data_IF_768883920800
#
_entry.id   IF_768883920800
#
_cell.length_a   1.000
_cell.length_b   1.000
_cell.length_c   1.000
_cell.angle_alpha   90.00
_cell.angle_beta   90.00
_cell.angle_gamma   90.00
#
_symmetry.space_group_name_H-M   'P 1'
#
loop_
_entity.id
_entity.type
_entity.pdbx_description
1 polymer ?
#
# COMPACT_ATOMS: atom_id res chain seq x y z
N UNK A 1 -17.52 -2.46 -12.89
CA UNK A 1 -18.43 -3.02 -12.02
C UNK A 1 -18.71 -4.78 -12.33
N UNK A 2 -18.60 -5.39 -11.25
CA UNK A 2 -18.41 -6.90 -11.38
C UNK A 2 -17.85 -7.64 -9.72
N UNK A 3 -17.99 -7.25 -8.89
CA UNK A 3 -17.91 -7.84 -7.36
C UNK A 3 -19.01 -8.96 -8.04
N UNK A 4 -17.88 -9.98 -7.63
CA UNK A 4 -18.54 -11.51 -7.38
C UNK A 4 -18.59 -11.91 -5.95
N UNK A 5 -19.46 -11.80 -5.45
CA UNK A 5 -19.65 -12.50 -4.10
C UNK A 5 -19.16 -13.48 -3.52
N UNK A 6 -18.08 -13.03 -2.55
CA UNK A 6 -17.29 -14.05 -1.97
C UNK A 6 -17.76 -14.47 -0.24
N UNK A 7 -17.68 -16.03 -0.71
CA UNK A 7 -18.52 -16.55 0.46
C UNK A 7 -18.39 -16.04 2.14
N UNK A 8 -19.23 -15.77 2.45
CA UNK A 8 -19.07 -15.14 4.54
C UNK A 8 -18.54 -16.93 4.94
N UNK A 9 -17.42 -16.86 4.88
CA UNK A 9 -16.88 -18.01 6.12
C UNK A 9 -17.50 -17.44 7.64
N UNK A 10 -18.25 -17.55 7.71
CA UNK A 10 -19.08 -17.04 9.63
C UNK A 10 -18.44 -18.68 10.05
N UNK A 11 -17.30 -18.73 10.51
CA UNK A 11 -16.77 -19.98 11.60
C UNK A 11 -17.68 -19.50 12.73
N UNK A 12 -18.34 -19.87 13.42
CA UNK A 12 -19.20 -20.61 14.47
C UNK A 12 -18.29 -19.89 15.63
N UNK A 13 -18.36 -19.08 16.67
CA UNK A 13 -17.55 -18.83 17.28
C UNK A 13 -17.77 -20.34 18.48
N UNK A 14 -17.03 -20.60 18.29
CA UNK A 14 -16.54 -22.31 19.27
C UNK A 14 -15.97 -21.01 20.39
N UNK A 15 -16.93 -21.21 21.48
CA UNK A 15 -17.14 -21.31 22.93
C UNK A 15 -15.95 -22.33 23.22
N UNK A 16 -14.61 -21.98 23.09
CA UNK A 16 -13.36 -23.16 23.87
C UNK A 16 -12.90 -22.63 25.27
N UNK A 17 -13.77 -23.77 25.99
CA UNK A 17 -13.87 -23.49 27.18
C UNK A 17 -12.18 -23.07 27.96
N UNK A 18 -12.16 -21.63 28.08
CA UNK A 18 -11.20 -20.88 28.93
C UNK A 18 -11.42 -21.94 30.42
N UNK A 19 -10.67 -22.83 30.46
CA UNK A 19 -10.11 -23.17 31.82
C UNK A 19 -9.05 -22.55 32.66
N UNK A 20 -9.75 -20.75 32.52
CA UNK A 20 -8.80 -19.87 33.68
C UNK A 20 -9.48 -20.30 34.95
N UNK A 21 -9.03 -21.30 35.98
CA UNK A 21 -9.37 -21.09 37.21
C UNK A 21 -9.02 -19.98 37.60
N UNK A 22 -10.29 -18.71 37.98
CA UNK A 22 -9.92 -17.67 38.76
C UNK A 22 -9.53 -17.93 40.13
N UNK A 23 -8.72 -18.02 40.18
CA UNK A 23 -8.13 -18.19 41.50
C UNK A 23 -8.49 -16.80 42.34
N UNK A 24 -9.52 -16.73 43.03
CA UNK A 24 -9.62 -16.01 43.77
C UNK A 24 -9.51 -16.19 44.80
N UNK A 25 -7.76 -15.62 45.41
CA UNK A 25 -7.18 -15.13 46.76
C UNK A 25 -7.53 -13.65 46.91
N UNK A 26 -8.68 -14.29 48.04
CA UNK A 26 -9.51 -12.98 48.81
C UNK A 26 -8.12 -12.90 50.03
N UNK A 27 -7.29 -11.47 50.17
CA UNK A 27 -7.05 -11.44 51.59
C UNK A 27 -8.17 -9.26 51.48
N UNK A 28 -8.99 -9.37 52.05
CA UNK A 28 -9.75 -8.43 52.10
C UNK A 28 -9.52 -7.47 53.33
N UNK A 29 -8.12 -6.31 52.65
CA UNK A 29 -7.51 -5.34 53.81
C UNK A 29 -8.13 -3.98 53.33
N UNK A 30 -9.24 -4.10 54.45
CA UNK A 30 -9.98 -2.52 54.24
C UNK A 30 -9.28 -1.07 53.51
N UNK A 31 -9.19 -1.06 52.15
CA UNK A 31 -8.89 -0.14 51.57
C UNK A 31 -9.79 0.24 50.41
N UNK A 32 -9.98 1.30 50.14
CA UNK A 32 -10.75 1.76 48.51
C UNK A 32 -9.84 0.97 47.52
N UNK A 33 -10.51 0.21 47.05
CA UNK A 33 -9.64 -0.97 45.83
C UNK A 33 -10.02 -0.25 45.25
N UNK A 34 -8.77 0.42 44.26
CA UNK A 34 -8.95 1.17 43.03
C UNK A 34 -8.70 -0.13 41.32
N UNK A 35 -9.12 0.50 40.44
CA UNK A 35 -9.06 -0.21 38.91
C UNK A 35 -7.38 -0.66 39.15
N UNK A 36 -6.63 0.11 39.40
CA UNK A 36 -5.19 0.00 39.02
C UNK A 36 -4.80 -0.77 40.31
N UNK A 37 -4.93 -0.99 41.28
CA UNK A 37 -4.91 -2.31 42.22
C UNK A 37 -4.73 -3.59 41.87
N UNK A 38 -6.62 -3.70 40.83
CA UNK A 38 -6.78 -4.73 40.18
C UNK A 38 -6.34 -5.07 39.19
N UNK A 39 -5.71 -4.21 38.17
CA UNK A 39 -4.54 -4.50 36.88
C UNK A 39 -3.49 -5.02 37.47
N UNK A 40 -2.88 -4.67 38.84
CA UNK A 40 -1.36 -5.04 39.41
C UNK A 40 -1.36 -6.32 39.92
N UNK A 41 -2.52 -6.53 40.73
CA UNK A 41 -2.74 -7.71 41.28
C UNK A 41 -2.58 -9.18 40.16
N UNK A 42 -3.80 -8.52 39.22
CA UNK A 42 -3.68 -9.28 37.95
C UNK A 42 -2.48 -9.67 37.00
N UNK A 43 -1.48 -8.77 37.22
CA UNK A 43 -0.15 -8.83 36.32
C UNK A 43 0.47 -9.57 37.21
N UNK A 44 0.42 -9.11 38.80
CA UNK A 44 1.37 -10.40 38.90
C UNK A 44 0.66 -11.59 39.11
N UNK A 45 -0.09 -12.16 39.39
CA UNK A 45 -0.96 -13.57 39.23
C UNK A 45 -0.57 -14.27 37.53
N UNK A 46 -0.33 -13.44 36.87
CA UNK A 46 0.10 -13.46 35.20
C UNK A 46 1.44 -13.73 35.14
N UNK A 47 2.06 -12.90 36.01
CA UNK A 47 3.88 -13.23 35.69
C UNK A 47 4.14 -14.57 36.80
N UNK A 48 3.30 -14.50 37.51
CA UNK A 48 3.37 -15.77 38.59
C UNK A 48 3.37 -17.42 37.67
N UNK A 49 2.10 -17.09 36.96
CA UNK A 49 1.15 -18.03 35.96
C UNK A 49 2.68 -18.57 34.90
N UNK A 50 2.78 -17.72 34.33
CA UNK A 50 3.69 -17.75 33.18
C UNK A 50 5.04 -18.30 33.79
N UNK A 51 5.80 -17.59 34.84
CA UNK A 51 6.85 -18.21 35.38
C UNK A 51 6.64 -19.61 35.47
N UNK A 52 5.97 -20.10 36.20
CA UNK A 52 5.35 -21.66 36.72
C UNK A 52 5.30 -22.58 35.71
N UNK A 53 5.25 -22.29 34.58
CA UNK A 53 4.64 -22.89 33.27
C UNK A 53 5.82 -23.00 32.35
N UNK A 54 6.55 -22.31 32.51
CA UNK A 54 8.49 -21.62 32.06
C UNK A 54 9.06 -22.56 32.38
N UNK A 55 9.41 -22.78 33.73
CA UNK A 55 10.06 -23.63 35.08
C UNK A 55 9.24 -25.08 34.86
N UNK A 56 8.31 -25.18 34.92
CA UNK A 56 7.74 -26.69 34.75
C UNK A 56 7.64 -27.25 33.65
N UNK A 57 7.67 -26.88 32.43
CA UNK A 57 8.18 -27.95 30.75
C UNK A 57 9.92 -27.45 30.55
N UNK A 58 10.08 -28.30 30.38
CA UNK A 58 11.55 -28.79 29.82
C UNK A 58 11.38 -28.05 28.45
N UNK A 59 10.45 -28.40 27.82
CA UNK A 59 10.66 -27.29 26.39
C UNK A 59 8.29 -27.14 26.17
N UNK A 60 8.44 -25.80 25.32
CA UNK A 60 7.34 -25.11 25.70
C UNK A 60 7.05 -25.36 23.83
N UNK A 61 5.97 -26.08 24.21
CA UNK A 61 5.30 -27.32 22.37
C UNK A 61 4.46 -25.71 22.05
N UNK A 62 4.35 -25.41 21.01
CA UNK A 62 3.71 -24.32 19.94
C UNK A 62 1.75 -23.63 21.24
N UNK A 63 1.11 -25.30 21.21
CA UNK A 63 -0.13 -25.02 22.18
C UNK A 63 0.17 -23.86 22.92
N UNK A 64 1.20 -24.33 23.62
CA UNK A 64 1.42 -23.84 24.99
C UNK A 64 1.95 -22.48 25.03
N UNK A 65 2.48 -22.46 23.94
CA UNK A 65 3.24 -20.93 23.79
C UNK A 65 1.48 -19.72 23.40
N UNK A 66 0.55 -20.54 22.67
CA UNK A 66 -0.52 -19.76 22.08
C UNK A 66 -1.34 -19.51 23.77
N UNK A 67 -1.06 -21.22 24.19
CA UNK A 67 -2.22 -20.42 25.55
C UNK A 67 -1.48 -19.67 26.73
N UNK A 68 -0.05 -19.37 26.36
CA UNK A 68 0.42 -18.46 27.65
C UNK A 68 -0.28 -16.97 26.83
N UNK A 69 0.56 -16.94 25.34
CA UNK A 69 0.19 -15.71 24.66
C UNK A 69 -1.86 -15.36 24.96
N UNK A 70 -2.23 -15.86 24.87
CA UNK A 70 -3.96 -15.95 25.17
C UNK A 70 -4.42 -15.32 26.51
N UNK A 71 -3.44 -15.90 27.11
CA UNK A 71 -4.09 -15.18 28.78
C UNK A 71 -3.12 -13.96 29.10
N UNK A 72 -1.95 -13.53 28.23
CA UNK A 72 -1.32 -11.95 28.44
C UNK A 72 -2.66 -11.39 27.64
N UNK A 73 -3.04 -11.96 26.18
CA UNK A 73 -4.03 -11.04 25.37
C UNK A 73 -5.40 -10.80 26.16
N UNK A 74 -6.03 -11.47 26.82
CA UNK A 74 -6.97 -11.32 27.72
C UNK A 74 -6.75 -11.06 28.91
N UNK A 75 -5.93 -10.51 29.27
CA UNK A 75 -5.46 -9.22 30.32
C UNK A 75 -5.44 -8.23 29.76
N UNK A 76 -4.68 -7.54 28.56
CA UNK A 76 -4.25 -6.81 27.51
C UNK A 76 -5.98 -6.21 27.20
N UNK A 77 -6.33 -7.01 26.90
CA UNK A 77 -8.31 -6.60 26.35
C UNK A 77 -9.07 -6.19 26.72
N UNK A 78 -8.93 -6.53 28.49
CA UNK A 78 -9.77 -6.19 29.65
C UNK A 78 -9.06 -4.79 29.99
N UNK A 79 -7.78 -4.19 29.73
CA UNK A 79 -7.05 -2.78 29.91
C UNK A 79 -7.91 -2.03 28.82
N UNK A 80 -7.77 -2.42 28.19
CA UNK A 80 -8.18 -1.68 26.50
C UNK A 80 -9.41 -1.31 26.61
N UNK A 81 -10.26 -2.20 26.60
CA UNK A 81 -11.96 -1.99 27.21
C UNK A 81 -12.09 -1.37 28.23
N UNK A 82 -11.57 -0.31 29.54
CA UNK A 82 -11.50 0.15 30.47
C UNK A 82 -11.08 1.65 30.35
N UNK A 83 -9.80 1.46 29.18
CA UNK A 83 -9.17 2.35 28.44
C UNK A 83 -8.71 2.57 26.94
N UNK A 84 -9.23 3.04 26.19
CA UNK A 84 -8.80 2.66 24.75
C UNK A 84 -8.43 3.96 24.28
N UNK A 85 -7.96 5.14 25.13
CA UNK A 85 -7.70 6.33 24.36
C UNK A 85 -6.36 6.25 24.45
N UNK A 86 -5.44 5.25 24.89
CA UNK A 86 -3.94 5.55 24.53
C UNK A 86 -2.98 4.03 24.96
N UNK A 87 -3.50 2.80 24.59
CA UNK A 87 -2.70 1.79 25.04
C UNK A 87 -1.06 1.72 24.90
N UNK A 88 -0.58 2.71 24.03
CA UNK A 88 0.76 2.80 23.69
C UNK A 88 1.25 2.95 25.32
N UNK A 89 0.62 4.08 25.83
CA UNK A 89 1.39 4.64 27.01
C UNK A 89 0.81 4.19 28.69
N UNK A 90 0.00 3.07 28.23
CA UNK A 90 -0.37 2.39 29.46
C UNK A 90 0.86 1.58 30.24
N UNK A 91 0.83 1.75 31.14
CA UNK A 91 2.02 0.86 32.04
C UNK A 91 1.34 -0.37 31.93
N UNK A 92 0.44 -0.69 32.20
CA UNK A 92 0.57 -2.01 32.30
C UNK A 92 0.34 -2.90 30.89
N UNK A 93 0.06 -2.20 30.02
CA UNK A 93 0.21 -3.22 28.72
C UNK A 93 1.73 -3.18 28.49
N UNK A 94 2.47 -1.94 28.63
CA UNK A 94 4.07 -1.91 28.34
C UNK A 94 4.44 -3.36 29.50
N UNK A 95 4.04 -3.70 30.48
CA UNK A 95 5.03 -4.31 31.47
C UNK A 95 4.16 -6.03 30.88
N UNK A 96 3.13 -5.77 30.72
CA UNK A 96 2.64 -7.46 29.72
C UNK A 96 3.41 -7.58 28.50
N UNK A 97 3.57 -6.65 27.73
CA UNK A 97 4.32 -6.75 26.56
C UNK A 97 5.87 -7.52 27.04
N UNK A 98 6.51 -6.90 27.92
CA UNK A 98 7.80 -7.19 28.05
C UNK A 98 7.63 -8.61 28.94
N UNK A 99 6.76 -9.24 29.40
CA UNK A 99 6.62 -10.62 30.14
C UNK A 99 6.20 -11.55 28.91
N UNK A 100 5.48 -10.72 27.77
CA UNK A 100 5.06 -11.91 26.27
C UNK A 100 6.86 -12.01 26.01
N UNK A 101 7.74 -11.12 25.83
CA UNK A 101 8.68 -11.03 25.42
C UNK A 101 9.83 -11.81 25.87
N UNK A 102 9.39 -11.85 27.10
CA UNK A 102 9.99 -13.15 27.57
C UNK A 102 9.71 -14.28 27.64
N UNK A 103 8.70 -14.88 27.43
CA UNK A 103 8.14 -15.73 26.81
C UNK A 103 8.35 -16.35 25.48
N UNK A 104 8.65 -15.22 24.64
CA UNK A 104 9.01 -15.61 23.12
C UNK A 104 10.55 -15.92 22.46
N UNK A 105 10.89 -15.21 24.02
CA UNK A 105 12.81 -15.14 23.82
C UNK A 105 13.46 -15.88 24.56
N UNK A 106 12.61 -16.84 25.26
CA UNK A 106 12.79 -17.66 25.85
C UNK A 106 13.36 -19.28 25.12
N UNK A 107 14.80 -20.12 25.34
CA UNK A 107 15.70 -20.92 24.63
C UNK A 107 14.86 -22.10 24.37
N UNK A 108 13.62 -22.06 25.54
CA UNK A 108 12.71 -23.58 25.37
C UNK A 108 11.48 -23.18 24.54
N UNK A 109 11.05 -22.08 23.87
CA UNK A 109 10.12 -21.93 23.19
C UNK A 109 11.05 -21.66 21.75
N UNK A 110 10.43 -22.85 20.78
CA UNK A 110 10.56 -22.77 19.09
C UNK A 110 9.93 -21.25 18.40
N UNK A 111 10.01 -20.36 18.15
CA UNK A 111 9.64 -19.28 17.82
C UNK A 111 9.71 -19.67 16.30
N UNK A 112 9.16 -20.01 15.46
CA UNK A 112 9.20 -20.42 14.11
C UNK A 112 8.12 -19.18 13.29
N UNK A 113 8.32 -19.37 12.07
CA UNK A 113 7.30 -18.99 11.35
C UNK A 113 5.71 -19.18 11.58
N UNK A 114 5.59 -20.67 11.70
CA UNK A 114 4.55 -21.24 11.79
C UNK A 114 3.89 -20.51 13.46
N UNK A 115 4.40 -20.43 14.16
CA UNK A 115 3.92 -20.20 15.85
C UNK A 115 3.84 -18.58 15.56
N UNK A 116 4.70 -18.01 14.61
CA UNK A 116 4.46 -16.29 14.58
C UNK A 116 2.92 -15.94 13.39
N UNK A 117 2.47 -17.22 12.42
CA UNK A 117 1.24 -17.08 11.88
C UNK A 117 0.16 -16.83 12.93
N UNK A 118 -0.01 -18.39 13.65
CA UNK A 118 -1.00 -18.36 14.91
C UNK A 118 -0.88 -17.20 15.68
N UNK A 119 0.08 -16.50 16.02
CA UNK A 119 -0.04 -15.13 17.01
C UNK A 119 -0.33 -13.73 15.64
N UNK A 120 -0.39 -13.86 14.78
CA UNK A 120 -0.61 -12.95 13.86
C UNK A 120 -2.00 -12.89 13.79
N UNK A 121 -2.97 -14.51 13.72
CA UNK A 121 -4.32 -15.02 13.61
C UNK A 121 -5.11 -14.41 14.75
N UNK A 122 -4.06 -14.44 15.99
CA UNK A 122 -5.13 -14.08 17.43
C UNK A 122 -5.63 -12.54 17.47
N UNK A 123 -4.73 -11.44 16.18
CA UNK A 123 -4.69 -10.27 16.05
C UNK A 123 -4.74 -8.98 16.86
N UNK A 124 -3.48 -9.37 17.27
CA UNK A 124 -3.14 -8.40 18.47
C UNK A 124 -3.27 -6.80 18.18
N UNK A 125 -3.25 -5.92 19.63
CA UNK A 125 -3.10 -4.51 19.01
C UNK A 125 -1.61 -4.71 19.07
N UNK A 126 -1.64 -3.46 18.31
CA UNK A 126 -0.39 -2.66 17.38
C UNK A 126 0.68 -2.45 18.48
N UNK A 127 0.57 -2.06 20.21
CA UNK A 127 2.16 -1.93 20.65
C UNK A 127 2.31 -3.68 21.36
N UNK A 128 1.77 -4.34 20.94
CA UNK A 128 1.93 -5.90 21.50
C UNK A 128 2.52 -6.50 19.95
N UNK A 129 1.90 -6.36 18.73
CA UNK A 129 2.51 -6.23 17.49
C UNK A 129 3.72 -6.08 17.41
N UNK A 130 4.06 -5.20 18.14
CA UNK A 130 5.29 -4.12 17.73
C UNK A 130 6.65 -4.95 18.39
N UNK A 131 6.12 -5.37 19.84
CA UNK A 131 7.19 -6.25 20.48
C UNK A 131 7.12 -7.54 20.07
N UNK A 132 6.34 -8.69 19.45
CA UNK A 132 5.95 -9.84 18.64
C UNK A 132 6.92 -9.30 17.48
N UNK A 133 7.25 -8.80 17.05
CA UNK A 133 8.24 -8.46 15.39
C UNK A 133 9.31 -8.01 15.91
N UNK A 134 9.49 -6.90 16.77
CA UNK A 134 11.27 -7.21 17.26
C UNK A 134 11.48 -8.13 17.99
N UNK A 135 10.56 -9.20 18.70
CA UNK A 135 11.40 -10.45 19.25
C UNK A 135 11.24 -11.75 18.21
N UNK A 136 10.62 -11.72 17.15
CA UNK A 136 10.88 -12.53 16.22
C UNK A 136 12.39 -12.08 15.47
N UNK A 137 12.64 -10.51 15.07
CA UNK A 137 13.90 -10.26 14.60
C UNK A 137 14.89 -10.41 15.70
N UNK A 138 14.92 -10.11 16.81
CA UNK A 138 16.02 -10.43 17.59
C UNK A 138 16.00 -11.62 17.93
N UNK A 139 15.44 -12.59 17.44
CA UNK A 139 15.74 -14.36 17.73
C UNK A 139 17.21 -14.42 16.47
N UNK A 140 16.60 -14.57 15.35
CA UNK A 140 17.80 -14.37 14.53
C UNK A 140 18.34 -13.46 13.42
N UNK A 141 19.06 -12.87 13.01
CA UNK A 141 19.62 -11.80 11.93
C UNK A 141 19.26 -12.42 10.43
N UNK A 142 18.90 -13.68 10.42
CA UNK A 142 18.30 -13.47 8.96
C UNK A 142 16.63 -13.65 9.04
N UNK A 143 16.15 -13.69 9.98
CA UNK A 143 14.71 -13.98 9.75
C UNK A 143 14.31 -12.73 8.81
N UNK A 144 13.36 -12.86 8.26
CA UNK A 144 12.21 -11.97 7.63
C UNK A 144 11.03 -12.41 7.94
N UNK A 145 10.31 -11.73 7.57
CA UNK A 145 8.63 -11.71 7.73
C UNK A 145 8.31 -11.79 6.00
N UNK A 146 7.73 -12.89 5.71
CA UNK A 146 7.41 -12.88 4.07
C UNK A 146 5.83 -11.77 3.73
N UNK A 147 5.69 -11.18 3.05
CA UNK A 147 4.36 -10.38 2.83
C UNK A 147 3.34 -10.51 3.26
N UNK A 148 3.00 -12.61 2.95
CA UNK A 148 1.84 -12.69 3.11
C UNK A 148 1.25 -13.43 4.41
N UNK A 149 2.43 -12.86 5.37
CA UNK A 149 2.10 -12.89 6.45
C UNK A 149 2.07 -11.70 7.09
N UNK A 150 2.65 -10.64 6.57
CA UNK A 150 2.84 -9.39 6.78
C UNK A 150 1.20 -8.82 6.92
N UNK A 151 1.08 -9.37 6.10
CA UNK A 151 -0.86 -8.97 5.01
C UNK A 151 -1.87 -9.20 6.33
N UNK A 152 -1.70 -10.30 7.37
CA UNK A 152 -2.67 -10.60 8.00
C UNK A 152 -3.08 -9.35 9.25
N UNK A 153 -1.92 -8.98 10.05
CA UNK A 153 -2.65 -8.19 10.87
C UNK A 153 -2.89 -6.60 10.24
N UNK A 154 -1.67 -6.71 8.97
CA UNK A 154 -2.06 -5.17 8.33
C UNK A 154 -3.58 -4.71 8.08
N UNK A 155 -4.76 -5.82 7.61
CA UNK A 155 -6.03 -6.04 7.10
C UNK A 155 -6.76 -5.71 8.10
N UNK A 156 -6.50 -5.79 9.38
CA UNK A 156 -7.24 -5.63 10.53
C UNK A 156 -6.65 -4.14 10.81
N UNK A 157 -5.30 -3.70 11.16
CA UNK A 157 -4.92 -2.05 11.52
C UNK A 157 -5.85 -1.10 10.17
N UNK A 158 -5.51 -1.62 9.14
CA UNK A 158 -6.44 -1.08 7.64
C UNK A 158 -8.20 -0.79 8.18
N UNK A 159 -8.79 -2.03 8.72
CA UNK A 159 -10.36 -1.97 9.04
C UNK A 159 -10.52 -1.10 9.95
N UNK A 160 -9.75 -1.23 11.28
CA UNK A 160 -9.88 -0.06 12.34
C UNK A 160 -9.61 1.31 12.44
N UNK A 161 -9.14 1.38 11.30
CA UNK A 161 -8.85 2.99 10.59
C UNK A 161 -7.75 3.61 11.04
N UNK A 162 -6.94 2.35 11.78
CA UNK A 162 -5.35 2.91 12.40
C UNK A 162 -4.02 2.84 11.25
N UNK A 163 -4.47 4.40 10.13
CA UNK A 163 -3.60 4.38 9.69
C UNK A 163 -2.19 4.26 9.53
N UNK A 164 -2.09 6.09 10.67
CA UNK A 164 -0.40 6.29 11.24
C UNK A 164 -0.23 4.51 11.77
N UNK A 165 -0.54 3.53 12.45
CA UNK A 165 -0.10 2.56 13.31
C UNK A 165 0.48 1.32 11.85
N UNK A 166 -0.79 1.23 10.97
CA UNK A 166 -0.45 0.93 9.70
C UNK A 166 0.69 0.74 8.65
N UNK A 167 1.54 2.09 8.72
CA UNK A 167 2.56 2.49 7.87
C UNK A 167 3.57 2.36 9.45
N UNK A 168 3.57 2.65 9.95
CA UNK A 168 4.58 1.84 11.06
C UNK A 168 4.61 0.32 10.86
N UNK A 169 3.60 -0.27 10.72
CA UNK A 169 4.08 -1.41 10.74
C UNK A 169 4.18 -2.04 9.34
N UNK A 170 3.91 -1.22 8.60
CA UNK A 170 4.89 -1.76 7.15
C UNK A 170 6.41 -1.07 7.30
N UNK A 171 6.74 0.01 8.11
CA UNK A 171 8.14 -0.26 7.64
C UNK A 171 8.82 -1.28 8.91
N UNK A 172 7.97 -1.55 9.50
CA UNK A 172 8.46 -3.06 10.64
C UNK A 172 8.40 -4.15 10.13
N UNK A 173 7.90 -4.49 8.65
CA UNK A 173 7.57 -5.99 8.08
C UNK A 173 8.09 -5.50 6.97
N UNK A 174 7.31 -4.96 5.54
CA UNK A 174 7.93 -5.07 4.14
C UNK A 174 8.97 -4.04 3.78
N UNK A 175 9.27 -3.04 4.98
CA UNK A 175 10.06 -2.17 4.80
C UNK A 175 11.40 -1.86 5.57
N UNK A 176 11.61 -3.27 5.88
CA UNK A 176 12.49 -3.41 6.38
C UNK A 176 14.01 -4.38 6.55
N UNK A 177 14.75 -3.66 6.25
CA UNK A 177 16.15 -3.76 5.63
C UNK A 177 16.14 -4.94 5.61
N UNK A 178 16.07 -6.29 6.52
CA UNK A 178 15.88 -7.86 6.03
C UNK A 178 14.94 -8.05 4.67
N UNK A 179 13.59 -7.67 5.14
CA UNK A 179 12.99 -7.85 4.03
C UNK A 179 13.53 -7.73 2.81
N UNK A 180 14.18 -6.51 2.66
CA UNK A 180 14.92 -6.04 1.21
C UNK A 180 16.26 -7.02 1.51
N UNK A 181 17.08 -7.33 2.00
CA UNK A 181 18.11 -7.96 1.62
C UNK A 181 17.48 -9.79 1.23
N UNK A 182 16.69 -10.30 2.22
CA UNK A 182 15.71 -11.43 1.62
C UNK A 182 15.41 -11.17 0.08
N UNK A 183 15.10 -9.96 -0.32
CA UNK A 183 14.41 -9.37 -2.28
C UNK A 183 15.75 -9.71 -2.79
N UNK A 184 16.50 -9.39 -2.46
CA UNK A 184 17.99 -8.84 -3.45
C UNK A 184 18.44 -10.56 -3.08
N UNK A 185 18.81 -11.39 -2.34
CA UNK A 185 18.84 -12.57 -2.48
C UNK A 185 18.06 -13.08 -3.82
N UNK A 186 17.12 -13.21 -3.87
CA UNK A 186 16.28 -13.81 -5.03
C UNK A 186 16.82 -12.93 -6.38
N UNK A 187 16.66 -11.26 -6.79
CA UNK A 187 17.03 -10.67 -7.32
C UNK A 187 18.73 -11.24 -8.05
N UNK A 188 19.33 -11.80 -7.02
CA UNK A 188 20.71 -12.13 -7.59
C UNK A 188 20.72 -13.87 -8.40
N UNK A 189 19.49 -14.16 -7.50
CA UNK A 189 19.40 -16.02 -7.81
C UNK A 189 19.00 -15.95 -9.46
N UNK A 190 17.97 -15.34 -9.56
CA UNK A 190 17.59 -14.75 -10.76
C UNK A 190 18.30 -14.48 -11.90
N UNK A 191 19.15 -13.53 -11.63
CA UNK A 191 20.58 -13.30 -12.71
C UNK A 191 21.41 -14.22 -12.42
N UNK A 192 21.57 -15.28 -11.68
CA UNK A 192 22.35 -16.78 -11.71
C UNK A 192 21.93 -17.44 -12.70
N UNK A 193 20.95 -17.65 -12.33
CA UNK A 193 19.90 -18.48 -13.39
C UNK A 193 19.82 -18.25 -14.96
N UNK A 194 19.38 -17.02 -15.40
CA UNK A 194 19.63 -16.12 -16.55
C UNK A 194 20.96 -16.26 -17.04
N UNK A 195 22.01 -15.57 -16.38
CA UNK A 195 23.23 -16.03 -16.66
C UNK A 195 24.04 -17.18 -17.10
N UNK A 196 23.50 -18.63 -16.37
CA UNK A 196 23.94 -20.04 -16.07
C UNK A 196 23.27 -20.43 -17.94
N UNK A 197 21.85 -19.87 -18.06
CA UNK A 197 21.05 -20.38 -18.80
C UNK A 197 21.95 -19.61 -20.26
N UNK A 198 22.67 -18.63 -20.46
CA UNK A 198 23.15 -18.48 -21.53
C UNK A 198 24.43 -19.07 -21.47
N UNK A 199 24.93 -19.45 -20.99
CA UNK A 199 26.50 -20.00 -20.51
C UNK A 199 25.88 -21.89 -21.54
N UNK A 200 24.89 -22.32 -20.95
CA UNK A 200 24.25 -23.65 -21.24
C UNK A 200 23.99 -23.43 -22.58
N UNK A 201 23.11 -22.41 -23.30
CA UNK A 201 23.09 -22.35 -24.74
C UNK A 201 23.95 -22.56 -25.72
N UNK A 202 25.61 -21.50 -24.89
CA UNK A 202 26.39 -21.35 -25.77
C UNK A 202 27.42 -22.83 -26.06
N UNK A 203 27.22 -23.54 -24.84
CA UNK A 203 27.89 -24.45 -24.96
C UNK A 203 26.77 -25.72 -25.63
N UNK A 204 25.71 -25.44 -25.67
CA UNK A 204 24.76 -26.47 -26.13
C UNK A 204 24.99 -26.44 -28.28
N UNK A 205 25.15 -24.88 -28.24
CA UNK A 205 25.46 -24.49 -29.55
C UNK A 205 27.05 -24.98 -30.44
N UNK A 206 28.00 -24.34 -29.02
CA UNK A 206 29.44 -25.29 -29.40
C UNK A 206 29.20 -26.82 -29.63
N UNK A 207 28.96 -27.63 -29.03
CA UNK A 207 28.97 -28.92 -28.94
C UNK A 207 28.09 -29.17 -29.86
N UNK A 208 27.26 -28.90 -30.34
CA UNK A 208 26.34 -29.12 -31.79
C UNK A 208 27.13 -28.75 -33.05
N UNK A 209 27.80 -28.07 -33.11
CA UNK A 209 29.08 -27.49 -34.09
C UNK A 209 30.22 -27.84 -34.35
N UNK A 210 30.78 -28.60 -33.29
CA UNK A 210 32.14 -29.49 -32.77
C UNK A 210 31.27 -30.68 -33.49
N UNK A 211 30.34 -31.26 -33.35
CA UNK A 211 29.43 -32.66 -33.91
C UNK A 211 29.62 -33.19 -35.39
N UNK A 212 28.70 -31.30 -36.00
CA UNK A 212 28.10 -31.57 -37.09
C UNK A 212 28.76 -30.80 -38.21
N UNK A 213 29.28 -29.56 -37.65
CA UNK A 213 30.46 -28.43 -38.51
C UNK A 213 31.51 -27.90 -37.99
N UNK A 214 32.55 -28.77 -37.59
CA UNK A 214 34.04 -28.51 -37.23
C UNK A 214 34.61 -27.69 -38.07
N UNK A 215 34.71 -27.50 -39.21
CA UNK A 215 35.42 -26.52 -39.95
C UNK A 215 35.18 -25.13 -39.71
N UNK A 216 33.83 -24.97 -39.01
CA UNK A 216 33.14 -23.41 -38.65
C UNK A 216 34.48 -22.80 -37.12
N UNK A 217 34.70 -24.06 -36.47
CA UNK A 217 35.60 -23.82 -35.54
C UNK A 217 36.72 -23.68 -35.48
N UNK A 218 37.43 -24.07 -36.70
CA UNK A 218 38.60 -24.44 -37.33
C UNK A 218 38.80 -22.82 -37.99
N UNK A 219 37.97 -22.83 -38.50
CA UNK A 219 37.95 -21.33 -39.48
C UNK A 219 37.91 -19.82 -38.67
N UNK A 220 37.73 -20.31 -37.16
CA UNK A 220 38.14 -18.99 -35.98
C UNK A 220 39.67 -19.12 -35.83
N UNK A 221 40.67 -19.89 -36.27
CA UNK A 221 42.11 -20.10 -35.22
C UNK A 221 42.85 -19.48 -35.94
N UNK A 222 42.51 -19.10 -37.11
CA UNK A 222 43.13 -18.27 -38.64
C UNK A 222 43.25 -17.06 -38.96
N UNK A 223 42.62 -16.00 -38.37
CA UNK A 223 43.13 -14.35 -38.18
C UNK A 223 41.99 -13.96 -38.91
N UNK A 224 40.85 -14.77 -40.03
CA UNK A 224 40.34 -13.84 -41.08
C UNK A 224 39.10 -13.72 -40.59
N UNK A 225 38.44 -14.60 -39.87
CA UNK A 225 37.09 -15.04 -40.51
C UNK A 225 36.57 -15.16 -38.75
N UNK A 226 35.07 -14.66 -38.31
CA UNK A 226 34.90 -14.36 -36.98
C UNK A 226 34.37 -15.91 -36.60
N UNK A 227 34.50 -17.08 -37.61
CA UNK A 227 34.18 -18.46 -37.09
C UNK A 227 32.86 -18.59 -36.40
N UNK A 228 33.10 -19.59 -34.87
CA UNK A 228 32.45 -19.54 -33.87
C UNK A 228 32.41 -18.55 -32.86
N UNK A 229 33.50 -17.86 -32.86
CA UNK A 229 33.16 -16.81 -31.70
C UNK A 229 32.42 -15.46 -32.24
N UNK A 230 32.18 -15.44 -33.29
CA UNK A 230 31.54 -14.18 -34.27
C UNK A 230 29.71 -14.69 -33.59
N UNK A 231 29.43 -16.10 -33.84
CA UNK A 231 27.71 -16.88 -33.28
C UNK A 231 27.89 -16.65 -32.07
N UNK A 232 29.01 -16.58 -30.94
CA UNK A 232 28.87 -16.43 -29.25
C UNK A 232 28.71 -14.82 -29.57
N UNK A 233 29.05 -13.85 -29.89
CA UNK A 233 29.36 -12.42 -30.24
C UNK A 233 27.51 -12.00 -30.29
N UNK A 234 27.34 -12.57 -31.03
CA UNK A 234 25.78 -12.26 -32.33
C UNK A 234 24.87 -12.51 -30.74
N UNK A 235 24.83 -13.99 -30.32
CA UNK A 235 24.08 -14.89 -29.53
C UNK A 235 24.09 -13.65 -28.35
N UNK A 236 25.59 -13.44 -27.74
CA UNK A 236 25.41 -12.46 -26.78
C UNK A 236 24.77 -11.01 -26.46
N UNK A 237 25.08 -10.26 -27.82
CA UNK A 237 24.78 -9.34 -28.18
C UNK A 237 23.30 -9.32 -28.55
N UNK A 238 22.48 -10.33 -28.85
CA UNK A 238 20.77 -10.29 -28.81
C UNK A 238 20.51 -10.65 -27.35
N UNK A 239 20.83 -11.50 -26.61
CA UNK A 239 20.40 -11.38 -25.58
C UNK A 239 20.59 -10.83 -24.25
N UNK A 240 21.81 -9.69 -24.55
CA UNK A 240 22.14 -8.26 -23.89
C UNK A 240 21.23 -6.90 -24.31
N UNK A 241 21.24 -7.47 -25.70
CA UNK A 241 19.74 -6.17 -26.35
C UNK A 241 18.00 -6.65 -26.08
N UNK A 242 17.87 -7.96 -26.01
CA UNK A 242 16.77 -8.36 -25.28
C UNK A 242 16.56 -8.27 -23.77
N UNK A 243 17.47 -8.39 -22.73
CA UNK A 243 17.57 -8.17 -21.86
C UNK A 243 17.25 -7.21 -21.48
N UNK A 244 18.20 -5.56 -22.15
CA UNK A 244 18.00 -3.77 -21.82
C UNK A 244 16.43 -4.08 -22.50
N UNK A 245 16.17 -4.00 -23.56
CA UNK A 245 14.77 -3.91 -23.71
C UNK A 245 13.19 -4.70 -22.84
N UNK A 246 13.61 -5.49 -22.44
CA UNK A 246 12.56 -6.29 -21.66
C UNK A 246 13.15 -5.66 -20.03
N UNK A 247 14.34 -5.40 -19.72
CA UNK A 247 14.22 -4.35 -18.91
C UNK A 247 13.17 -2.94 -18.72
N UNK A 248 13.63 -2.44 -20.10
CA UNK A 248 12.58 -0.73 -20.07
C UNK A 248 11.14 -1.65 -20.09
N UNK A 249 10.67 -2.40 -20.74
CA UNK A 249 9.21 -2.79 -20.87
C UNK A 249 8.79 -3.11 -19.40
N UNK A 250 9.51 -3.91 -18.57
CA UNK A 250 8.98 -4.55 -17.30
C UNK A 250 9.57 -2.75 -16.08
N UNK A 251 10.04 -2.22 -16.92
CA UNK A 251 10.50 -0.67 -15.97
C UNK A 251 9.50 -0.17 -15.80
N UNK A 252 8.35 0.20 -16.97
CA UNK A 252 7.46 0.84 -17.01
C UNK A 252 5.68 -0.09 -16.23
N UNK A 253 5.99 -1.33 -16.29
CA UNK A 253 4.77 -1.85 -15.62
C UNK A 253 4.79 -2.06 -13.81
N UNK A 254 6.03 -1.55 -13.58
CA UNK A 254 6.33 -1.48 -11.84
C UNK A 254 5.92 -0.13 -11.20
N UNK A 255 6.07 1.00 -12.48
CA UNK A 255 6.33 2.59 -11.91
C UNK A 255 4.55 2.84 -11.46
N UNK A 256 3.25 1.86 -11.37
CA UNK A 256 2.26 2.50 -11.06
C UNK A 256 1.60 1.37 -10.17
N UNK A 257 1.23 1.14 -8.93
CA UNK A 257 0.16 0.74 -8.57
C UNK A 257 -1.09 1.36 -7.45
N UNK A 258 -1.85 1.59 -8.64
CA UNK A 258 -3.14 2.69 -8.64
C UNK A 258 -2.65 4.17 -8.19
N UNK A 259 -2.65 4.27 -6.68
CA UNK A 259 -2.54 5.51 -6.65
C UNK A 259 -1.44 5.80 -5.74
N UNK A 260 -0.60 5.29 -6.41
CA UNK A 260 1.05 5.54 -5.87
C UNK A 260 1.76 5.33 -7.19
N UNK A 261 2.69 5.98 -6.94
CA UNK A 261 4.13 6.11 -8.25
C UNK A 261 5.66 6.40 -7.53
N UNK A 262 6.47 5.16 -7.70
CA UNK A 262 7.59 5.58 -7.25
C UNK A 262 8.28 7.16 -7.65
N UNK A 263 9.12 7.62 -6.54
CA UNK A 263 9.65 8.84 -6.38
C UNK A 263 10.48 9.46 -8.12
N UNK A 264 10.02 9.81 -8.79
CA UNK A 264 11.27 10.13 -9.76
C UNK A 264 12.76 10.35 -9.62
N UNK A 265 13.18 9.05 -10.47
CA UNK A 265 14.80 8.95 -10.16
C UNK A 265 14.92 7.79 -9.43
N UNK A 266 13.81 7.24 -8.86
CA UNK A 266 14.41 5.69 -8.33
C UNK A 266 14.94 4.48 -9.04
N UNK A 267 15.79 3.67 -8.82
CA UNK A 267 16.46 3.03 -9.89
C UNK A 267 15.21 1.82 -9.98
N UNK A 268 15.07 0.86 -10.97
CA UNK A 268 14.48 -0.03 -10.79
C UNK A 268 14.59 -1.56 -10.04
N UNK A 269 15.91 -1.33 -10.08
CA UNK A 269 16.00 -2.32 -8.86
C UNK A 269 15.49 -2.32 -7.42
N UNK A 270 15.64 -0.87 -7.28
CA UNK A 270 14.78 -0.58 -5.84
C UNK A 270 13.41 -0.35 -5.93
N UNK A 271 12.76 -0.75 -7.26
CA UNK A 271 11.17 -0.43 -7.39
C UNK A 271 10.79 -2.52 -6.64
N UNK A 272 11.68 -3.28 -7.19
CA UNK A 272 11.71 -4.88 -7.28
C UNK A 272 11.93 -5.05 -5.70
N UNK A 273 12.39 -4.10 -5.00
CA UNK A 273 12.66 -4.56 -3.53
C UNK A 273 11.54 -3.54 -2.95
N UNK A 274 10.96 -2.85 -2.96
CA UNK A 274 9.91 -2.01 -2.37
C UNK A 274 8.48 -1.86 -2.76
N UNK A 275 8.43 -2.86 -3.90
CA UNK A 275 7.27 -3.02 -4.35
C UNK A 275 5.92 -3.59 -3.81
N UNK A 276 6.50 -4.99 -2.72
CA UNK A 276 5.59 -4.98 -1.47
C UNK A 276 4.35 -4.18 -0.49
N UNK A 277 6.00 -3.03 -0.73
CA UNK A 277 5.96 -2.05 0.58
C UNK A 277 4.67 -1.28 -0.36
N UNK A 278 5.17 -0.64 -1.60
CA UNK A 278 4.22 0.46 -2.02
C UNK A 278 2.65 -0.43 -2.18
N UNK A 279 2.34 -1.76 -2.86
CA UNK A 279 1.27 -2.32 -2.46
C UNK A 279 0.98 -1.91 -0.91
N UNK A 280 1.02 -1.97 -0.03
CA UNK A 280 0.42 -2.28 1.46
C UNK A 280 0.09 -0.52 1.47
N UNK A 281 1.42 0.51 1.35
CA UNK A 281 1.11 1.90 1.57
C UNK A 281 -0.32 2.31 0.09
N UNK A 282 -0.22 1.68 -0.87
CA UNK A 282 -1.41 2.01 -1.88
C UNK A 282 -2.77 1.81 -0.94
N UNK A 283 -3.08 0.25 -0.10
CA UNK A 283 -4.08 0.35 0.59
C UNK A 283 -4.20 1.24 1.63
N UNK A 284 -3.59 1.79 1.99
CA UNK A 284 -3.65 2.71 3.30
C UNK A 284 -4.48 4.12 2.97
N UNK A 285 -3.62 4.26 1.39
CA UNK A 285 -4.16 5.54 0.74
C UNK A 285 -5.22 5.57 0.17
N UNK A 286 -6.15 4.30 -0.28
CA UNK A 286 -7.10 3.90 -0.71
C UNK A 286 -8.27 4.18 0.40
N UNK A 287 -7.72 3.29 1.79
CA UNK A 287 -8.93 2.89 3.02
C UNK A 287 -8.72 4.58 3.23
N UNK A 288 -7.45 5.44 3.88
CA UNK A 288 -7.69 6.64 3.96
C UNK A 288 -8.34 7.98 3.20
N UNK A 289 -8.33 7.72 2.59
CA UNK A 289 -8.83 8.57 1.32
C UNK A 289 -11.04 8.15 1.74
N UNK A 290 -10.95 6.85 1.58
CA UNK A 290 -12.86 6.54 1.92
C UNK A 290 -13.11 6.75 2.80
N UNK A 291 -12.52 6.44 3.91
CA UNK A 291 -12.79 6.69 5.70
C UNK A 291 -12.29 8.56 5.65
N UNK A 292 -11.33 8.96 5.60
CA UNK A 292 -11.30 10.59 6.33
C UNK A 292 -11.22 11.10 5.32
N UNK A 293 -11.12 10.91 3.78
CA UNK A 293 -10.92 11.91 2.60
C UNK A 293 -12.23 13.16 2.48
N UNK A 294 -11.33 14.24 2.58
CA UNK A 294 -12.92 14.93 1.36
C UNK A 294 -12.52 14.54 -0.13
N UNK A 295 -13.38 14.51 -0.62
CA UNK A 295 -13.27 14.27 -2.11
C UNK A 295 -12.53 13.27 -2.72
N UNK A 296 -12.52 12.32 -1.84
CA UNK A 296 -11.30 11.15 -2.03
C UNK A 296 -10.27 11.14 -2.08
N UNK A 297 -9.76 12.16 -1.38
CA UNK A 297 -8.05 12.32 -1.33
C UNK A 297 -7.76 12.04 0.51
N UNK A 298 -6.80 11.51 0.08
CA UNK A 298 -6.01 11.04 1.97
C UNK A 298 -5.49 11.95 2.28
N UNK A 299 -5.21 11.83 3.54
CA UNK A 299 -5.39 12.82 4.51
C UNK A 299 -3.66 13.23 4.65
N UNK A 300 -3.40 14.80 4.28
CA UNK A 300 -1.93 15.61 4.41
C UNK A 300 -0.99 14.36 5.41
N UNK A 301 -1.27 14.09 6.21
CA UNK A 301 -0.21 13.21 7.11
C UNK A 301 -0.08 11.82 6.79
N UNK A 302 -0.99 11.11 5.96
CA UNK A 302 -1.02 9.84 5.49
C UNK A 302 0.09 9.94 4.22
N UNK A 303 -0.36 11.35 3.46
CA UNK A 303 0.53 11.32 1.85
C UNK A 303 1.75 11.78 2.07
N UNK A 304 2.08 12.70 3.53
CA UNK A 304 3.60 12.97 3.86
C UNK A 304 4.81 12.32 4.10
N UNK A 305 3.76 11.08 5.08
CA UNK A 305 4.69 9.92 5.53
C UNK A 305 5.05 8.76 4.31
N UNK A 306 4.30 8.46 3.22
CA UNK A 306 4.36 7.55 2.93
C UNK A 306 5.25 8.53 1.09
N UNK A 307 5.05 9.60 1.08
CA UNK A 307 6.38 10.46 0.68
C UNK A 307 7.97 9.88 1.49
N UNK A 308 8.07 10.56 2.49
CA UNK A 308 9.27 10.05 3.24
C UNK A 308 9.68 8.80 3.19
N UNK A 309 8.64 7.74 2.44
CA UNK A 309 8.85 6.25 2.25
C UNK A 309 9.33 5.83 0.86
N UNK A 310 9.35 7.08 0.06
CA UNK A 310 9.88 6.96 -1.43
C UNK A 310 8.87 6.72 -2.34
N UNK A 311 7.45 7.39 -2.15
CA UNK A 311 6.37 7.16 -2.85
C UNK A 311 5.97 8.43 -3.23
N UNK A 312 5.64 8.70 -4.71
CA UNK A 312 4.43 9.91 -4.79
C UNK A 312 3.25 9.49 -4.93
N UNK A 313 2.08 10.42 -4.43
CA UNK A 313 0.82 10.12 -4.97
C UNK A 313 0.64 10.15 -5.99
N UNK A 314 -0.38 9.30 -6.76
CA UNK A 314 -0.46 9.57 -8.29
C UNK A 314 -2.02 10.65 -7.99
N UNK A 315 -2.00 11.59 -8.08
CA UNK A 315 -3.20 12.32 -8.26
C UNK A 315 -3.70 12.21 -9.74
N UNK A 316 -5.30 12.27 -9.41
CA UNK A 316 -6.19 11.97 -10.39
C UNK A 316 -5.91 13.22 -11.91
N UNK A 317 -5.45 12.84 -12.90
CA UNK A 317 -5.43 13.52 -14.05
C UNK A 317 -6.76 14.51 -13.95
N UNK A 318 -7.82 14.73 -13.84
CA UNK A 318 -8.47 15.75 -13.67
C UNK A 318 -8.20 16.78 -12.73
N UNK A 319 -7.83 16.62 -11.97
CA UNK A 319 -7.19 17.59 -10.70
C UNK A 319 -5.76 18.10 -11.31
N UNK A 320 -5.01 17.57 -11.95
CA UNK A 320 -3.41 17.82 -12.63
C UNK A 320 -4.29 19.41 -13.68
N UNK A 321 -4.96 18.29 -14.24
CA UNK A 321 -5.59 19.53 -15.71
C UNK A 321 -6.56 21.21 -14.56
N UNK A 322 -6.83 20.55 -13.66
CA UNK A 322 -7.75 21.41 -13.08
C UNK A 322 -6.60 22.35 -12.58
N UNK A 323 -5.51 21.94 -11.78
CA UNK A 323 -4.94 22.87 -11.00
C UNK A 323 -3.38 23.72 -12.26
N UNK A 324 -3.54 22.82 -14.00
CA UNK A 324 -2.98 23.63 -14.81
C UNK A 324 -3.81 24.49 -15.24
N UNK A 325 -4.75 24.59 -15.25
CA UNK A 325 -5.90 25.53 -15.63
C UNK A 325 -6.04 27.12 -14.63
N UNK A 326 -6.39 26.12 -12.96
CA UNK A 326 -5.75 27.58 -12.23
C UNK A 326 -4.71 28.61 -12.60
N UNK A 327 -3.55 27.68 -13.09
CA UNK A 327 -2.15 28.24 -13.14
C UNK A 327 -2.07 28.77 -14.13
N UNK A 328 -2.50 28.21 -15.65
CA UNK A 328 -2.25 28.96 -16.69
C UNK A 328 -3.61 30.28 -16.51
N UNK A 329 -4.75 30.39 -15.66
CA UNK A 329 -5.96 31.60 -15.79
C UNK A 329 -6.40 30.75 -16.85
N UNK A 330 -6.88 29.32 -17.20
CA UNK A 330 -7.47 28.65 -18.40
C UNK A 330 -7.12 28.99 -19.63
N UNK A 331 -5.70 29.75 -20.00
CA UNK A 331 -5.25 29.73 -21.23
C UNK A 331 -4.53 28.01 -21.96
N UNK A 332 -4.85 27.98 -22.73
CA UNK A 332 -4.99 26.33 -23.73
C UNK A 332 -5.99 25.21 -23.32
N UNK A 333 -7.13 25.67 -22.50
CA UNK A 333 -8.24 25.25 -22.15
C UNK A 333 -9.27 25.52 -22.58
N UNK A 334 -10.44 24.82 -23.10
CA UNK A 334 -11.59 25.06 -23.70
C UNK A 334 -12.47 24.60 -22.92
N UNK A 335 -13.44 24.96 -22.10
CA UNK A 335 -14.50 25.11 -21.44
C UNK A 335 -15.26 24.20 -22.50
N UNK A 336 -15.81 22.95 -22.42
CA UNK A 336 -16.73 21.98 -23.36
C UNK A 336 -18.16 21.84 -22.47
N UNK A 337 -19.35 22.24 -23.11
CA UNK A 337 -20.28 21.78 -22.27
C UNK A 337 -20.61 20.43 -22.15
N UNK A 338 -21.12 19.58 -20.98
CA UNK A 338 -21.07 18.29 -21.02
C UNK A 338 -22.04 17.33 -22.21
N UNK A 339 -22.61 18.19 -23.23
CA UNK A 339 -23.28 17.77 -24.43
C UNK A 339 -22.55 18.01 -25.87
N UNK A 340 -21.24 17.94 -25.45
CA UNK A 340 -20.92 18.49 -26.89
C UNK A 340 -19.07 17.62 -26.56
N UNK A 341 -19.56 17.00 -27.70
CA UNK A 341 -18.10 15.33 -27.89
C UNK A 341 -16.97 16.80 -28.35
N UNK A 342 -15.43 16.61 -27.24
CA UNK A 342 -14.41 16.69 -27.43
C UNK A 342 -13.81 16.83 -29.43
N UNK A 343 -14.33 15.73 -29.36
CA UNK A 343 -14.50 15.19 -31.25
C UNK A 343 -14.58 15.97 -31.98
N UNK A 344 -16.13 16.55 -31.60
CA UNK A 344 -16.24 17.25 -32.66
C UNK A 344 -15.88 19.09 -32.75
N UNK A 345 -15.66 19.58 -31.57
CA UNK A 345 -15.02 20.43 -31.61
C UNK A 345 -13.63 20.61 -32.31
N UNK A 346 -12.31 19.33 -32.01
CA UNK A 346 -11.35 18.82 -32.98
C UNK A 346 -12.00 18.94 -34.50
N UNK A 347 -13.26 18.35 -34.94
CA UNK A 347 -13.66 18.45 -36.32
C UNK A 347 -14.20 19.54 -36.85
N UNK A 348 -14.68 20.58 -35.44
CA UNK A 348 -15.37 21.43 -36.28
C UNK A 348 -14.06 22.99 -36.24
N UNK A 349 -12.58 22.59 -35.64
CA UNK A 349 -11.80 23.25 -35.79
C UNK A 349 -10.94 22.97 -37.00
N UNK A 350 -10.70 22.25 -37.39
CA UNK A 350 -10.72 21.09 -38.60
C UNK A 350 -11.48 21.80 -40.08
N UNK A 351 -12.59 21.85 -40.00
CA UNK A 351 -13.45 22.02 -40.67
C UNK A 351 -13.21 23.47 -41.02
N UNK A 352 -12.72 24.37 -40.04
CA UNK A 352 -12.76 25.97 -39.95
C UNK A 352 -11.24 26.20 -41.08
N UNK A 353 -10.02 25.41 -40.29
CA UNK A 353 -8.86 26.03 -40.80
C UNK A 353 -8.89 25.14 -42.65
N UNK A 354 -10.49 24.38 -43.04
CA UNK A 354 -10.48 23.86 -44.71
C UNK A 354 -11.43 25.19 -44.94
N UNK A 355 -11.67 25.93 -44.00
CA UNK A 355 -12.34 27.10 -44.88
C UNK A 355 -14.29 26.41 -45.34
N UNK A 356 -14.33 25.22 -44.90
CA UNK A 356 -16.21 25.05 -44.66
C UNK A 356 -16.79 26.11 -43.91
N UNK A 357 -17.45 26.96 -44.25
CA UNK A 357 -18.66 27.85 -43.12
C UNK A 357 -19.35 27.03 -42.37
N UNK A 358 -20.05 26.71 -41.37
CA UNK A 358 -21.07 26.54 -40.92
C UNK A 358 -22.54 26.80 -42.01
N UNK A 359 -23.40 25.64 -42.41
CA UNK A 359 -24.13 25.61 -43.11
C UNK A 359 -25.40 25.99 -42.17
N UNK A 360 -25.56 26.04 -40.79
CA UNK A 360 -26.69 26.92 -39.80
C UNK A 360 -26.56 28.35 -39.96
N UNK A 361 -25.23 29.53 -40.36
CA UNK A 361 -25.12 31.02 -40.41
C UNK A 361 -25.93 31.50 -41.24
N UNK A 362 -26.83 30.87 -41.85
CA UNK A 362 -27.77 30.91 -42.81
C UNK A 362 -29.11 31.91 -41.60
N UNK A 363 -29.34 31.37 -40.96
CA UNK A 363 -30.41 31.51 -39.92
C UNK A 363 -30.27 32.59 -39.15
N UNK A 364 -29.07 33.02 -38.37
CA UNK A 364 -28.57 33.87 -37.89
C UNK A 364 -28.25 35.35 -38.27
N UNK A 365 -28.10 35.39 -39.92
CA UNK A 365 -28.12 36.52 -40.62
C UNK A 365 -29.77 37.01 -40.87
N UNK A 366 -30.69 36.35 -41.20
CA UNK A 366 -31.94 36.57 -40.79
C UNK A 366 -32.34 37.08 -39.66
N UNK A 367 -31.92 36.64 -38.22
CA UNK A 367 -32.45 37.03 -37.13
C UNK A 367 -31.97 38.98 -37.03
N UNK A 368 -30.11 39.15 -37.46
CA UNK A 368 -29.52 40.53 -37.24
C UNK A 368 -30.71 41.15 -38.15
N UNK A 369 -31.15 41.08 -39.58
CA UNK A 369 -32.15 41.37 -40.01
C UNK A 369 -33.32 42.06 -39.66
N UNK A 370 -34.32 41.15 -38.66
CA UNK A 370 -34.90 41.18 -38.25
C UNK A 370 -35.25 42.41 -37.59
N UNK A 371 -33.98 42.28 -36.04
CA UNK A 371 -33.65 43.24 -35.66
C UNK A 371 -33.58 44.82 -36.27
N UNK A 372 -32.49 44.84 -37.51
CA UNK A 372 -32.53 46.03 -38.12
C UNK A 372 -34.04 46.81 -38.70
N UNK A 373 -35.13 46.10 -38.59
CA UNK A 373 -36.29 46.39 -38.71
C UNK A 373 -37.11 46.99 -38.21
N UNK A 374 -37.52 47.04 -36.60
CA UNK A 374 -38.14 47.30 -35.60
C UNK A 374 -37.67 49.08 -35.70
N UNK A 375 -37.36 50.12 -36.29
CA UNK A 375 -37.41 51.10 -35.58
C UNK A 375 -38.87 51.73 -35.28
N UNK A 376 -39.72 51.42 -34.59
CA UNK A 376 -40.58 52.11 -34.24
C UNK A 376 -40.49 53.39 -33.51
N UNK A 377 -40.95 54.51 -34.13
CA UNK A 377 -41.07 55.53 -32.92
C UNK A 377 -41.54 56.06 -31.75
N UNK A 378 -40.63 56.32 -30.92
CA UNK A 378 -41.28 56.97 -29.54
C UNK A 378 -41.72 58.25 -29.79
N UNK A 379 -42.57 58.31 -28.81
CA UNK A 379 -43.44 59.53 -28.43
C UNK A 379 -42.68 59.79 -27.07
N UNK A 380 -42.14 61.32 -27.11
CA UNK A 380 -41.31 61.88 -26.14
C UNK A 380 -42.14 61.84 -24.70
N UNK A 381 -41.55 61.81 -23.67
CA UNK A 381 -42.50 62.18 -22.46
C UNK A 381 -41.03 62.49 -21.23
N UNK A 382 -41.61 64.25 -21.36
CA UNK A 382 -40.85 64.97 -20.33
C UNK A 382 -40.62 65.02 -18.97
N UNK A 383 -39.42 64.99 -18.12
CA UNK A 383 -38.91 64.49 -17.11
C UNK A 383 -39.57 65.33 -15.52
N UNK A 384 -40.85 65.40 -15.35
CA UNK A 384 -41.38 66.18 -14.16
C UNK A 384 -42.66 65.77 -13.82
N UNK A 385 -42.38 64.57 -13.15
CA UNK A 385 -43.60 64.73 -12.05
C UNK A 385 -43.65 63.02 -10.74
N UNK A 386 -44.30 63.80 -9.96
CA UNK A 386 -44.18 62.94 -8.43
C UNK A 386 -44.64 61.33 -8.31
N UNK A 387 -44.02 60.86 -7.79
CA UNK A 387 -44.61 60.15 -6.85
C UNK A 387 -44.03 58.57 -6.00
N UNK A 388 -43.68 59.51 -4.56
CA UNK A 388 -44.39 59.26 -3.50
C UNK A 388 -43.90 57.97 -2.99
N UNK A 389 -43.07 57.45 -2.19
CA UNK A 389 -43.17 56.23 -1.20
C UNK A 389 -44.09 56.03 -0.51
N UNK A 390 -44.74 54.54 -0.62
CA UNK A 390 -46.04 54.66 0.68
C UNK A 390 -45.69 53.97 2.13
N UNK A 391 -45.67 55.25 2.70
CA UNK A 391 -45.40 54.67 3.60
C UNK A 391 -46.94 53.59 4.94
N UNK A 392 -46.50 52.74 5.77
CA UNK A 392 -47.85 52.29 7.02
C UNK A 392 -48.33 53.31 7.38
N UNK A 393 -50.10 52.85 7.23
CA UNK A 393 -50.99 52.71 8.37
C UNK A 393 -52.01 52.31 8.02
N UNK A 394 -52.16 51.45 8.84
CA UNK A 394 -53.75 50.74 8.82
C UNK A 394 -54.41 49.79 7.84
#
# INVERSE_FOLDING_TARGET
MLFGRIPQIVRPISIFKSRVHIISLRHQTNGTFTSDDLFQDRLESLKTYIKKEIETKEKLDKEAVIDLYESIETFQRSIYDFNKLSPQKNKYIIESNEVLKDVLMNEKTNFDESLLKEIFLTQPVFPTLETIIYSYYKRDSQFYIPSELAFIPFRKLIWDGQFQQALDYVNLTNGNERYFAYRKKGLVSILKYFGGSIVGLIAGIHGFVGVFYPEIIAAGAGGTSFGIYGIYACIVTYLVNCGFLAGLSFSSKGLENGNLIFKKGTMPHDWYLKVDQMKMCSKIIEADADINGMDGFATRDVVSRIQKMGFDVNEPEQEVMLRQYWYSSGEGFLWVEPDIDPADIEWWKHLDDIGVKKVWDQDLSKIEQADASEEVEDPEINPSDDLILPNENK
#
